data_IF_281610861691
#
_entry.id   IF_281610861691
#
_cell.length_a   1.000
_cell.length_b   1.000
_cell.length_c   1.000
_cell.angle_alpha   90.00
_cell.angle_beta   90.00
_cell.angle_gamma   90.00
#
_symmetry.space_group_name_H-M   'P 1'
#
loop_
_entity.id
_entity.type
_entity.pdbx_description
1 polymer ?
#
# COMPACT_ATOMS: atom_id res chain seq x y z
N UNK A 1 -27.10 -1.28 68.13
CA UNK A 1 -28.16 -1.49 67.25
C UNK A 1 -27.30 0.46 67.56
N UNK A 2 -27.12 0.51 66.17
CA UNK A 2 -27.19 0.55 64.95
C UNK A 2 -28.25 1.72 64.38
N UNK A 3 -26.95 3.08 63.68
CA UNK A 3 -27.29 3.71 62.83
C UNK A 3 -26.18 4.15 61.56
N UNK A 4 -26.01 2.96 61.29
CA UNK A 4 -25.01 3.30 59.83
C UNK A 4 -25.38 4.56 58.95
N UNK A 5 -24.74 5.97 58.89
CA UNK A 5 -25.27 6.70 58.11
C UNK A 5 -24.29 7.06 56.61
N UNK A 6 -24.47 6.13 55.72
CA UNK A 6 -24.33 5.82 54.99
C UNK A 6 -23.56 6.62 53.88
N UNK A 7 -22.61 7.35 53.80
CA UNK A 7 -21.69 7.62 52.54
C UNK A 7 -22.67 7.37 51.34
N UNK A 8 -23.71 8.51 50.94
CA UNK A 8 -24.57 8.69 49.71
C UNK A 8 -23.14 9.00 48.80
N UNK A 9 -23.23 8.26 47.09
CA UNK A 9 -22.37 8.53 46.14
C UNK A 9 -22.14 9.40 45.84
N UNK A 10 -21.34 10.29 45.99
CA UNK A 10 -20.83 11.83 45.34
C UNK A 10 -21.16 11.83 43.90
N UNK A 11 -22.28 12.30 43.87
CA UNK A 11 -22.86 12.63 42.55
C UNK A 11 -22.33 13.80 41.84
N UNK A 12 -20.95 13.27 40.98
CA UNK A 12 -20.16 13.67 40.20
C UNK A 12 -21.43 14.24 39.25
N UNK A 13 -21.37 15.50 38.82
CA UNK A 13 -21.89 16.48 37.99
C UNK A 13 -22.20 16.20 36.71
N UNK A 14 -23.38 15.39 36.12
CA UNK A 14 -23.57 14.77 35.13
C UNK A 14 -23.02 15.94 34.02
N UNK A 15 -22.69 17.35 33.84
CA UNK A 15 -22.05 17.85 33.10
C UNK A 15 -20.46 17.58 32.87
N UNK A 16 -20.57 17.53 34.08
CA UNK A 16 -19.02 16.99 33.71
C UNK A 16 -18.51 15.68 33.33
N UNK A 17 -19.54 14.86 33.36
CA UNK A 17 -19.91 13.64 32.78
C UNK A 17 -19.89 13.65 30.96
N UNK A 18 -20.48 14.26 30.90
CA UNK A 18 -21.35 14.84 29.18
C UNK A 18 -19.75 15.39 28.91
N UNK A 19 -19.38 16.51 29.01
CA UNK A 19 -18.27 17.14 28.78
C UNK A 19 -16.84 15.97 28.80
N UNK A 20 -16.53 15.14 29.41
CA UNK A 20 -15.76 14.26 29.56
C UNK A 20 -15.74 13.27 27.99
N UNK A 21 -17.23 12.42 28.28
CA UNK A 21 -17.95 12.37 26.87
C UNK A 21 -17.67 12.72 25.55
N UNK A 22 -17.80 14.00 25.64
CA UNK A 22 -17.62 15.25 24.42
C UNK A 22 -16.59 15.30 24.16
N UNK A 23 -15.69 15.51 25.33
CA UNK A 23 -13.99 15.32 24.46
C UNK A 23 -13.57 13.59 24.01
N UNK A 24 -14.03 12.75 24.69
CA UNK A 24 -13.52 11.05 23.74
C UNK A 24 -13.92 11.40 22.36
N UNK A 25 -15.38 11.43 22.18
CA UNK A 25 -16.12 11.92 20.72
C UNK A 25 -15.54 13.04 20.01
N UNK A 26 -15.09 14.14 20.52
CA UNK A 26 -14.08 14.49 19.49
C UNK A 26 -12.92 13.78 19.52
N UNK A 27 -12.23 13.41 20.30
CA UNK A 27 -10.52 13.15 19.55
C UNK A 27 -11.12 11.73 19.26
N UNK A 28 -11.73 10.89 18.82
CA UNK A 28 -12.08 10.31 18.18
C UNK A 28 -12.36 11.08 17.12
N UNK A 29 -13.15 11.57 16.94
CA UNK A 29 -13.53 12.14 15.48
C UNK A 29 -12.80 12.87 14.75
N UNK A 30 -11.56 13.81 15.51
CA UNK A 30 -10.48 14.51 15.08
C UNK A 30 -9.23 12.77 14.64
N UNK A 31 -8.91 12.06 15.58
CA UNK A 31 -8.12 11.12 15.16
C UNK A 31 -8.47 10.48 13.49
N UNK A 32 -9.93 10.46 13.47
CA UNK A 32 -10.90 9.91 12.04
C UNK A 32 -10.49 10.76 11.32
N UNK A 33 -10.25 12.13 11.21
CA UNK A 33 -9.71 13.26 10.33
C UNK A 33 -8.95 13.08 9.91
N UNK A 34 -7.73 13.31 10.99
CA UNK A 34 -6.32 13.18 10.60
C UNK A 34 -6.27 11.78 9.59
N UNK A 35 -6.78 10.42 9.97
CA UNK A 35 -6.66 8.89 9.47
C UNK A 35 -6.96 9.37 7.93
N UNK A 36 -8.18 9.75 7.56
CA UNK A 36 -8.22 10.30 6.19
C UNK A 36 -7.19 11.28 5.59
N UNK A 37 -7.21 12.52 6.14
CA UNK A 37 -6.51 13.20 5.32
C UNK A 37 -5.06 12.62 4.98
N UNK A 38 -4.56 11.94 5.98
CA UNK A 38 -2.92 10.98 5.82
C UNK A 38 -3.31 10.21 4.87
N UNK A 39 -4.56 9.81 4.41
CA UNK A 39 -4.76 8.52 3.29
C UNK A 39 -4.88 9.12 1.99
N UNK A 40 -5.47 10.10 1.44
CA UNK A 40 -5.34 11.54 0.87
C UNK A 40 -4.27 12.06 0.49
N UNK A 41 -3.37 12.28 1.49
CA UNK A 41 -2.09 12.90 0.93
C UNK A 41 -1.12 11.71 0.76
N UNK A 42 -0.91 10.47 1.21
CA UNK A 42 -0.44 9.35 0.68
C UNK A 42 -0.81 9.04 -0.61
N UNK A 43 -2.12 9.18 -1.13
CA UNK A 43 -2.10 9.28 -2.63
C UNK A 43 -1.92 9.82 -3.63
N UNK A 44 -1.52 11.53 -3.43
CA UNK A 44 -1.17 12.99 -3.82
C UNK A 44 0.17 12.40 -4.39
N UNK A 45 1.15 11.89 -2.93
CA UNK A 45 2.54 11.75 -2.97
C UNK A 45 3.19 10.75 -4.45
N UNK A 46 1.79 9.55 -4.35
CA UNK A 46 2.81 8.95 -5.79
C UNK A 46 2.15 9.68 -7.02
N UNK A 47 3.33 9.70 -8.27
CA UNK A 47 2.77 9.91 -9.14
C UNK A 47 2.06 9.16 -9.64
N UNK A 48 1.04 9.93 -10.53
CA UNK A 48 -0.07 8.67 -11.26
C UNK A 48 0.72 7.90 -12.11
N UNK A 49 1.80 8.62 -13.04
CA UNK A 49 2.86 7.75 -13.82
C UNK A 49 3.30 6.76 -13.18
N UNK A 50 3.98 6.51 -12.04
CA UNK A 50 3.83 5.25 -11.61
C UNK A 50 2.69 4.04 -10.86
N UNK A 51 1.37 4.69 -10.56
CA UNK A 51 0.44 3.90 -10.63
C UNK A 51 -0.13 3.44 -11.77
N UNK A 52 -0.42 4.17 -12.74
CA UNK A 52 -0.94 3.76 -14.15
C UNK A 52 0.47 3.02 -15.14
N UNK A 53 1.70 3.36 -14.78
CA UNK A 53 2.64 2.96 -15.62
C UNK A 53 3.38 1.66 -15.32
N UNK A 54 3.40 1.29 -13.99
CA UNK A 54 3.46 -0.47 -13.13
C UNK A 54 2.67 -1.53 -14.23
N UNK A 55 0.82 -1.18 -14.08
CA UNK A 55 0.44 -2.29 -15.02
C UNK A 55 0.35 -2.03 -16.27
N UNK A 56 0.74 -0.61 -16.87
CA UNK A 56 0.99 -0.80 -18.20
C UNK A 56 2.31 -1.98 -18.62
N UNK A 57 3.47 -1.44 -17.97
CA UNK A 57 4.82 -2.23 -18.44
C UNK A 57 4.51 -3.47 -18.05
N UNK A 58 3.89 -4.17 -16.90
CA UNK A 58 3.37 -5.48 -16.68
C UNK A 58 2.62 -6.23 -18.16
N UNK A 59 2.17 -5.24 -18.31
CA UNK A 59 1.38 -5.67 -19.76
C UNK A 59 2.11 -5.80 -20.71
N UNK A 60 2.80 -5.27 -20.88
CA UNK A 60 4.12 -4.71 -22.24
C UNK A 60 4.59 -5.51 -22.14
N UNK A 61 5.29 -6.61 -20.84
CA UNK A 61 6.11 -7.78 -20.50
C UNK A 61 5.81 -8.91 -20.74
N UNK A 62 3.97 -9.18 -20.69
CA UNK A 62 3.40 -10.25 -20.73
C UNK A 62 3.34 -10.42 -22.78
N UNK A 63 2.80 -9.25 -22.88
CA UNK A 63 2.74 -9.40 -24.48
C UNK A 63 4.22 -9.48 -25.62
N UNK A 64 5.10 -8.71 -24.90
CA UNK A 64 6.24 -9.23 -25.42
C UNK A 64 6.99 -10.34 -25.17
N UNK A 65 6.53 -11.15 -23.51
CA UNK A 65 7.00 -12.61 -23.63
C UNK A 65 6.19 -13.62 -24.52
N UNK A 66 5.16 -12.85 -24.29
CA UNK A 66 4.05 -13.95 -25.15
C UNK A 66 3.85 -14.13 -26.23
N UNK A 67 4.25 -12.86 -26.88
CA UNK A 67 4.21 -12.88 -28.76
C UNK A 67 5.57 -12.88 -29.21
N UNK A 68 6.67 -12.18 -29.02
CA UNK A 68 7.56 -11.79 -29.50
C UNK A 68 8.88 -13.85 -29.17
N UNK A 69 8.67 -14.01 -27.96
CA UNK A 69 9.61 -15.54 -27.13
C UNK A 69 8.93 -16.77 -27.95
N UNK A 70 7.48 -16.43 -27.84
CA UNK A 70 6.53 -17.74 -28.85
C UNK A 70 6.75 -17.92 -30.11
N UNK A 71 7.32 -16.39 -30.88
CA UNK A 71 7.06 -16.84 -32.01
C UNK A 71 8.65 -16.95 -32.80
N UNK A 72 9.46 -17.22 -31.57
CA UNK A 72 11.30 -17.84 -31.97
C UNK A 72 10.89 -19.13 -31.84
N UNK A 73 10.18 -19.36 -30.89
CA UNK A 73 9.64 -21.39 -30.41
C UNK A 73 9.02 -21.90 -32.18
N UNK A 74 8.38 -21.07 -32.44
CA UNK A 74 7.81 -21.77 -33.82
C UNK A 74 8.58 -21.74 -35.04
N UNK A 75 9.22 -21.03 -34.75
CA UNK A 75 10.61 -20.84 -36.25
C UNK A 75 11.74 -22.21 -35.89
N UNK A 76 12.17 -21.96 -34.29
CA UNK A 76 12.79 -22.71 -34.10
C UNK A 76 12.79 -24.42 -34.21
N UNK A 77 10.95 -25.00 -34.75
CA UNK A 77 11.15 -26.16 -35.18
C UNK A 77 10.61 -26.83 -34.15
N UNK A 78 9.78 -26.85 -32.59
CA UNK A 78 9.45 -27.45 -31.57
C UNK A 78 10.51 -28.63 -30.69
N UNK A 79 11.96 -28.66 -31.07
CA UNK A 79 12.72 -29.34 -30.56
C UNK A 79 12.77 -29.45 -28.82
N UNK A 80 13.69 -30.83 -28.22
CA UNK A 80 13.51 -30.78 -27.38
C UNK A 80 14.82 -29.44 -26.61
N UNK A 81 15.76 -29.03 -27.24
CA UNK A 81 16.39 -27.84 -27.52
C UNK A 81 16.34 -26.64 -27.41
N UNK A 82 14.99 -26.41 -28.61
CA UNK A 82 14.11 -25.56 -28.55
C UNK A 82 13.45 -25.04 -27.35
N UNK A 83 13.10 -25.83 -26.72
CA UNK A 83 12.40 -25.63 -25.58
C UNK A 83 13.19 -25.18 -24.34
N UNK A 84 14.14 -25.89 -24.27
CA UNK A 84 15.77 -25.08 -22.78
C UNK A 84 15.86 -24.14 -23.38
N UNK A 85 16.58 -23.47 -24.96
CA UNK A 85 16.54 -22.09 -25.24
C UNK A 85 15.76 -21.42 -24.87
N UNK A 86 14.20 -21.54 -24.97
CA UNK A 86 13.11 -20.86 -24.53
C UNK A 86 13.52 -20.50 -23.32
N UNK A 87 13.35 -21.51 -22.58
CA UNK A 87 13.08 -21.45 -20.87
C UNK A 87 14.40 -20.51 -20.76
N UNK A 88 15.90 -20.36 -20.72
CA UNK A 88 16.80 -19.78 -20.55
C UNK A 88 16.59 -18.40 -20.95
N UNK A 89 15.74 -18.00 -22.35
CA UNK A 89 15.69 -16.79 -22.53
C UNK A 89 14.61 -16.10 -22.28
N UNK A 90 13.53 -16.43 -21.48
CA UNK A 90 12.94 -16.47 -20.49
C UNK A 90 13.09 -16.16 -19.30
N UNK A 91 14.10 -16.71 -19.14
CA UNK A 91 14.60 -16.47 -17.51
C UNK A 91 15.51 -15.23 -17.35
N UNK A 92 15.90 -15.03 -18.91
CA UNK A 92 16.69 -13.76 -18.73
C UNK A 92 16.15 -13.01 -19.10
N UNK A 93 14.69 -12.61 -19.73
CA UNK A 93 13.63 -12.16 -19.76
C UNK A 93 13.13 -11.09 -18.92
N UNK A 94 13.17 -11.95 -17.91
CA UNK A 94 12.04 -12.05 -16.85
C UNK A 94 13.11 -11.29 -15.92
N UNK A 95 14.13 -11.72 -15.84
CA UNK A 95 15.24 -10.82 -14.95
C UNK A 95 15.30 -10.05 -15.40
N UNK A 96 15.72 -9.80 -15.92
CA UNK A 96 15.89 -8.26 -17.08
C UNK A 96 14.61 -7.58 -16.81
N UNK A 97 13.68 -7.58 -17.33
CA UNK A 97 12.25 -6.85 -17.02
C UNK A 97 12.13 -6.43 -15.29
N UNK A 98 12.55 -7.34 -14.48
CA UNK A 98 12.68 -7.32 -13.22
C UNK A 98 13.63 -6.24 -12.71
N UNK A 99 14.78 -5.85 -13.53
CA UNK A 99 15.66 -5.40 -12.66
C UNK A 99 15.41 -3.73 -13.65
N UNK A 100 14.68 -3.83 -14.61
CA UNK A 100 14.08 -2.34 -15.18
C UNK A 100 13.03 -1.63 -14.36
N UNK A 101 11.99 -2.84 -14.51
CA UNK A 101 10.41 -2.55 -13.40
C UNK A 101 11.17 -1.90 -12.11
N UNK A 102 12.23 -2.29 -11.22
CA UNK A 102 12.92 -2.27 -9.71
C UNK A 102 13.36 -0.49 -10.10
N UNK A 103 14.36 -0.37 -11.42
CA UNK A 103 15.07 0.73 -11.53
C UNK A 103 13.76 1.87 -12.02
N UNK A 104 12.88 1.61 -12.83
CA UNK A 104 12.08 2.70 -13.49
C UNK A 104 10.71 2.74 -12.20
N UNK A 105 10.22 2.21 -11.26
CA UNK A 105 9.32 1.71 -10.55
C UNK A 105 9.78 2.28 -9.08
N UNK A 106 11.18 2.25 -8.59
CA UNK A 106 11.74 2.40 -7.20
C UNK A 106 11.18 3.71 -6.60
N UNK A 107 10.28 3.55 -6.21
CA UNK A 107 9.77 4.90 -5.42
C UNK A 107 10.85 4.81 -4.44
N UNK A 108 11.27 6.24 -4.00
CA UNK A 108 11.69 6.46 -3.11
C UNK A 108 10.60 6.83 -1.73
N UNK A 109 10.25 6.27 -1.33
CA UNK A 109 9.53 6.13 -0.05
C UNK A 109 9.86 7.05 1.25
N UNK A 110 11.27 6.93 1.14
CA UNK A 110 12.28 7.43 2.14
C UNK A 110 11.76 8.90 2.55
N UNK A 111 11.05 9.88 1.33
CA UNK A 111 10.78 11.26 1.51
C UNK A 111 9.44 11.61 2.77
N UNK A 112 8.97 10.58 2.82
CA UNK A 112 7.68 10.35 3.56
C UNK A 112 8.36 10.10 5.14
N UNK A 113 9.66 11.03 5.23
CA UNK A 113 9.18 11.02 7.06
C UNK A 113 8.13 12.29 7.67
N UNK A 114 6.93 11.18 7.80
CA UNK A 114 6.01 12.12 8.98
C UNK A 114 6.05 11.74 10.68
N UNK A 115 7.84 11.91 10.96
CA UNK A 115 7.76 12.28 12.30
C UNK A 115 8.36 13.71 12.69
N UNK A 116 6.76 14.52 12.49
CA UNK A 116 6.66 15.75 13.29
C UNK A 116 6.91 15.85 15.05
N UNK A 117 7.90 15.70 14.84
CA UNK A 117 8.31 16.14 17.00
C UNK A 117 7.88 17.62 16.91
N UNK A 118 6.60 17.44 17.37
CA UNK A 118 6.32 18.81 18.02
C UNK A 118 4.88 18.30 19.20
#
# INVERSE_FOLDING_TARGET
MSAEQVEGPEFIDGNEQSEAAFWRLKRAADKRRENRIKFFLAQEGEPILTTLGRPFFISACILFDGLILTEVLLITGKTAFSWLIYGILLGFAVFFQRDIYDRLFSIDISEIDFDDKN
#
